data_IF_349452664756
#
_entry.id   IF_349452664756
#
_cell.length_a   1.000
_cell.length_b   1.000
_cell.length_c   1.000
_cell.angle_alpha   90.00
_cell.angle_beta   90.00
_cell.angle_gamma   90.00
#
_symmetry.space_group_name_H-M   'P 1'
#
loop_
_entity.id
_entity.type
_entity.pdbx_description
1 polymer ?
#
# COMPACT_ATOMS: atom_id res chain seq x y z
N UNK A 1 -31.79 -55.28 -45.81
CA UNK A 1 -31.20 -55.70 -44.37
C UNK A 1 -29.68 -56.86 -44.53
N UNK A 2 -28.63 -55.90 -44.63
CA UNK A 2 -27.25 -56.68 -44.83
C UNK A 2 -26.11 -55.67 -44.73
N UNK A 3 -25.34 -56.16 -42.96
CA UNK A 3 -24.07 -55.45 -42.97
C UNK A 3 -23.46 -56.52 -43.76
N UNK A 4 -21.90 -55.82 -42.99
CA UNK A 4 -20.62 -56.27 -43.08
C UNK A 4 -19.69 -54.77 -42.47
N UNK A 5 -19.04 -55.13 -41.38
CA UNK A 5 -17.49 -55.37 -40.74
C UNK A 5 -16.95 -54.41 -40.81
N UNK A 6 -16.39 -53.99 -39.59
CA UNK A 6 -15.25 -53.20 -38.68
C UNK A 6 -13.94 -53.05 -39.87
N UNK A 7 -13.14 -52.05 -39.22
CA UNK A 7 -12.12 -52.56 -38.45
C UNK A 7 -11.53 -50.55 -38.05
N UNK A 8 -11.08 -50.51 -37.03
CA UNK A 8 -10.79 -49.78 -36.29
C UNK A 8 -8.94 -49.21 -36.64
N UNK A 9 -8.97 -47.67 -36.90
CA UNK A 9 -7.66 -46.96 -36.41
C UNK A 9 -7.91 -45.78 -35.18
N UNK A 10 -7.37 -46.54 -34.35
CA UNK A 10 -6.88 -45.17 -33.14
C UNK A 10 -6.08 -44.19 -33.62
N UNK A 11 -5.98 -43.03 -33.50
CA UNK A 11 -4.85 -41.62 -32.87
C UNK A 11 -5.31 -40.74 -32.20
N UNK A 12 -5.39 -41.27 -31.42
CA UNK A 12 -5.51 -39.49 -30.25
C UNK A 12 -3.95 -39.18 -30.61
N UNK A 13 -3.95 -37.65 -31.20
CA UNK A 13 -3.47 -36.72 -30.93
C UNK A 13 -3.98 -35.48 -30.24
N UNK A 14 -3.86 -35.20 -29.28
CA UNK A 14 -4.39 -33.71 -28.47
C UNK A 14 -3.40 -32.83 -28.53
N UNK A 15 -3.40 -32.48 -29.17
CA UNK A 15 -3.18 -30.63 -29.49
C UNK A 15 -3.03 -29.83 -28.24
N UNK A 16 -2.28 -30.06 -27.06
CA UNK A 16 -2.47 -29.53 -25.92
C UNK A 16 -1.80 -27.62 -26.71
N UNK A 17 -2.26 -26.93 -26.99
CA UNK A 17 -1.84 -25.44 -27.39
C UNK A 17 -1.43 -24.86 -26.08
N UNK A 18 -0.23 -25.01 -25.72
CA UNK A 18 0.27 -24.54 -24.30
C UNK A 18 -0.02 -23.05 -25.26
N UNK A 19 -0.85 -21.91 -24.65
CA UNK A 19 -0.58 -20.62 -24.10
C UNK A 19 0.40 -20.45 -23.20
N UNK A 20 1.60 -20.40 -23.84
CA UNK A 20 2.62 -19.88 -23.20
C UNK A 20 2.57 -18.51 -22.99
N UNK A 21 1.80 -17.72 -22.27
CA UNK A 21 1.35 -16.43 -21.61
C UNK A 21 2.76 -16.14 -21.01
N UNK A 22 3.65 -15.57 -20.99
CA UNK A 22 4.91 -15.43 -20.11
C UNK A 22 3.75 -14.37 -18.78
N UNK A 23 3.71 -15.09 -18.14
CA UNK A 23 3.26 -14.59 -16.61
C UNK A 23 4.06 -13.11 -16.25
N UNK A 24 3.50 -12.14 -16.74
CA UNK A 24 4.30 -10.82 -16.09
C UNK A 24 4.83 -11.22 -14.90
N UNK A 25 5.75 -11.05 -14.44
CA UNK A 25 6.28 -10.83 -13.11
C UNK A 25 5.17 -9.90 -12.65
N UNK A 26 4.44 -9.60 -10.72
CA UNK A 26 3.92 -9.17 -10.61
C UNK A 26 4.79 -7.73 -10.80
N UNK A 27 4.27 -6.90 -11.36
CA UNK A 27 4.63 -5.05 -10.78
C UNK A 27 4.55 -4.84 -10.25
N UNK A 28 6.17 -4.43 -9.19
CA UNK A 28 5.67 -3.46 -8.18
C UNK A 28 4.34 -2.59 -7.95
N UNK A 29 3.92 -2.66 -6.69
CA UNK A 29 2.50 -2.54 -6.89
C UNK A 29 2.68 -0.54 -7.03
N UNK A 30 1.52 0.06 -7.54
CA UNK A 30 1.83 1.43 -8.52
C UNK A 30 1.79 2.24 -6.95
N UNK A 31 3.35 3.35 -7.18
CA UNK A 31 2.92 4.72 -6.12
C UNK A 31 1.93 5.07 -6.44
N UNK A 32 1.05 5.75 -5.15
CA UNK A 32 -0.20 6.71 -5.22
C UNK A 32 0.45 7.93 -5.13
N UNK A 33 0.05 8.60 -5.51
CA UNK A 33 0.60 9.74 -5.44
C UNK A 33 -0.47 11.27 -5.16
N UNK A 34 0.29 11.79 -4.20
CA UNK A 34 -0.30 12.80 -3.02
C UNK A 34 -0.05 13.98 -3.97
N UNK A 35 -1.56 15.10 -3.54
CA UNK A 35 -1.89 16.49 -4.08
C UNK A 35 -1.40 16.91 -2.88
N UNK A 36 -0.59 18.30 -2.91
CA UNK A 36 -0.88 19.49 -1.87
C UNK A 36 -1.70 21.17 -2.16
N UNK A 37 -2.19 21.53 -1.84
CA UNK A 37 -3.35 22.92 -2.13
C UNK A 37 -3.82 22.38 -3.48
N UNK A 38 -4.01 21.35 -3.86
CA UNK A 38 -4.51 20.97 -5.46
C UNK A 38 -3.55 20.81 -6.75
N UNK A 39 -2.18 20.54 -6.11
CA UNK A 39 -1.11 20.04 -6.51
C UNK A 39 -0.25 18.90 -6.46
N UNK A 40 -0.30 18.04 -7.57
CA UNK A 40 0.78 16.94 -7.44
C UNK A 40 2.25 17.52 -6.79
N UNK A 41 2.66 16.55 -5.73
CA UNK A 41 3.73 16.80 -5.39
C UNK A 41 4.70 15.75 -5.76
N UNK A 42 5.98 16.19 -5.00
CA UNK A 42 7.30 15.19 -6.10
C UNK A 42 7.11 13.74 -4.66
N UNK A 43 7.57 12.84 -5.59
CA UNK A 43 7.35 11.66 -4.96
C UNK A 43 8.47 11.58 -3.53
N UNK A 44 9.64 12.02 -3.60
CA UNK A 44 10.78 12.45 -2.45
C UNK A 44 10.06 13.36 -1.21
N UNK A 45 8.96 13.79 -1.77
CA UNK A 45 8.22 14.29 -0.60
C UNK A 45 7.22 13.73 -0.23
N UNK A 46 6.80 13.38 -0.27
CA UNK A 46 5.36 11.98 0.20
C UNK A 46 5.01 10.92 -0.96
N UNK A 47 5.03 9.99 -0.90
CA UNK A 47 4.66 8.81 -1.27
C UNK A 47 3.90 7.81 -1.01
N UNK A 48 3.10 6.84 -1.00
CA UNK A 48 2.35 5.51 -0.60
C UNK A 48 2.15 4.74 -0.96
N UNK A 49 2.88 3.06 -1.16
CA UNK A 49 3.05 2.53 -1.78
C UNK A 49 2.37 1.23 -0.50
N UNK A 50 1.82 0.03 -1.57
CA UNK A 50 1.61 -1.31 -1.02
C UNK A 50 2.58 -2.09 -0.52
N UNK A 51 3.03 -3.27 0.50
CA UNK A 51 4.17 -4.12 0.52
C UNK A 51 3.65 -4.81 -0.36
N UNK A 52 4.80 -5.90 -0.49
CA UNK A 52 5.31 -6.45 -1.60
C UNK A 52 4.78 -7.67 -1.44
N UNK A 53 5.05 -8.82 -2.53
CA UNK A 53 4.25 -9.70 -2.43
C UNK A 53 5.07 -11.00 -1.86
N UNK A 54 6.42 -10.61 -1.97
CA UNK A 54 7.52 -11.94 -1.49
C UNK A 54 7.69 -11.50 -0.19
N UNK A 55 7.82 -10.87 0.66
CA UNK A 55 7.62 -10.07 1.53
C UNK A 55 6.05 -10.69 2.66
N UNK A 56 5.34 -10.90 1.86
CA UNK A 56 3.84 -11.16 2.77
C UNK A 56 3.00 -9.95 3.47
N UNK A 57 3.59 -8.85 2.57
CA UNK A 57 3.07 -7.60 3.34
C UNK A 57 1.78 -7.26 2.26
N UNK A 58 1.16 -7.73 1.30
CA UNK A 58 0.20 -7.49 0.36
C UNK A 58 -0.61 -5.98 1.29
N UNK A 59 -1.02 -6.50 2.70
CA UNK A 59 -2.32 -6.02 3.19
C UNK A 59 -1.62 -4.70 3.91
N UNK A 60 -0.68 -4.61 4.13
CA UNK A 60 0.15 -3.60 4.52
C UNK A 60 0.09 -2.08 3.46
N UNK A 61 0.02 -0.61 4.04
CA UNK A 61 0.85 0.59 2.97
C UNK A 61 1.57 1.12 4.19
N UNK A 62 2.61 1.38 3.39
CA UNK A 62 4.05 2.71 3.68
C UNK A 62 3.48 3.70 3.17
N UNK A 63 3.33 4.94 4.13
CA UNK A 63 3.39 6.31 3.46
C UNK A 63 4.93 6.26 3.93
N UNK A 64 5.94 6.81 2.68
CA UNK A 64 6.77 7.73 3.33
C UNK A 64 6.96 9.40 3.57
N UNK A 65 7.20 10.01 3.83
CA UNK A 65 6.70 11.29 4.49
C UNK A 65 8.64 11.81 4.12
N UNK A 66 8.85 13.14 3.37
CA UNK A 66 10.15 13.80 3.87
C UNK A 66 9.54 14.62 5.27
N UNK A 67 10.81 15.05 6.22
CA UNK A 67 10.71 15.78 7.19
C UNK A 67 11.70 16.60 7.29
N UNK A 68 11.07 17.69 7.70
CA UNK A 68 9.80 18.30 8.42
C UNK A 68 8.72 18.41 7.14
N UNK A 69 7.66 17.93 6.79
CA UNK A 69 6.50 18.26 5.60
C UNK A 69 6.96 19.22 4.69
N UNK A 70 7.09 19.18 3.70
CA UNK A 70 7.01 20.41 2.58
C UNK A 70 8.53 20.57 2.17
N UNK A 71 9.39 19.84 2.91
CA UNK A 71 10.47 20.01 2.53
C UNK A 71 11.80 19.61 1.93
N UNK A 72 11.22 18.76 0.65
CA UNK A 72 11.53 17.59 -0.38
C UNK A 72 12.63 17.07 -0.23
N UNK A 73 13.67 17.16 0.72
CA UNK A 73 14.40 16.56 1.41
C UNK A 73 15.49 17.50 2.74
N UNK A 74 16.14 16.85 3.80
CA UNK A 74 16.23 15.85 4.53
C UNK A 74 16.16 14.75 5.52
N UNK A 75 15.42 13.92 5.62
CA UNK A 75 15.67 13.27 6.88
C UNK A 75 13.97 11.99 6.45
N UNK A 76 13.26 11.07 6.13
CA UNK A 76 12.12 10.52 5.62
C UNK A 76 11.65 9.65 6.81
N UNK A 77 10.25 9.49 7.04
CA UNK A 77 9.73 8.91 7.82
C UNK A 77 8.85 8.02 7.30
N UNK A 78 8.68 6.63 7.60
CA UNK A 78 7.47 5.44 6.81
C UNK A 78 6.57 5.77 8.25
N UNK A 79 5.49 5.72 8.10
CA UNK A 79 4.13 5.40 8.13
C UNK A 79 3.77 4.10 7.64
N UNK A 80 2.60 3.63 8.56
CA UNK A 80 2.32 2.55 8.35
C UNK A 80 0.51 1.99 8.89
N UNK A 81 0.19 1.39 7.49
CA UNK A 81 -1.09 0.76 7.37
C UNK A 81 -1.09 -0.40 7.68
N UNK A 82 -1.23 -1.31 8.58
CA UNK A 82 -1.33 -2.75 8.75
C UNK A 82 -2.44 -3.39 9.81
N UNK A 83 -3.56 -3.32 8.88
CA UNK A 83 -4.98 -4.01 9.69
C UNK A 83 -4.98 -5.28 10.19
N UNK A 84 -4.33 -5.98 9.80
CA UNK A 84 -3.82 -7.44 9.94
C UNK A 84 -2.65 -7.66 10.51
N UNK A 85 -1.77 -6.94 10.72
CA UNK A 85 -0.63 -7.67 12.16
C UNK A 85 0.15 -7.87 10.78
N UNK A 86 0.74 -7.84 10.10
CA UNK A 86 1.69 -8.34 8.84
C UNK A 86 3.04 -8.18 9.12
N UNK A 87 3.09 -7.17 9.86
CA UNK A 87 4.24 -6.84 10.57
C UNK A 87 4.55 -6.92 11.43
N UNK A 88 6.35 -6.92 11.63
CA UNK A 88 7.03 -7.27 13.14
C UNK A 88 6.28 -5.82 14.22
N UNK A 89 5.53 -5.86 15.12
CA UNK A 89 5.39 -4.88 16.07
C UNK A 89 6.47 -3.68 16.61
N UNK A 90 7.56 -4.91 17.42
CA UNK A 90 8.62 -4.22 17.86
C UNK A 90 9.25 -2.83 17.49
N UNK A 91 9.21 -2.69 15.89
CA UNK A 91 9.66 -1.50 15.27
C UNK A 91 8.48 -0.47 14.94
N UNK A 92 7.43 -0.93 14.92
CA UNK A 92 5.94 0.50 15.00
C UNK A 92 6.09 0.66 16.25
N UNK A 93 5.96 2.34 17.05
CA UNK A 93 5.68 3.46 17.69
C UNK A 93 4.56 3.33 18.43
N UNK A 94 3.68 2.65 17.83
CA UNK A 94 2.56 2.33 18.41
C UNK A 94 1.56 1.36 17.32
N UNK A 95 0.52 1.20 17.99
CA UNK A 95 -0.25 0.39 17.23
C UNK A 95 -1.42 1.35 15.96
N UNK A 96 -1.43 0.55 15.00
CA UNK A 96 -2.54 1.21 13.94
C UNK A 96 -4.16 1.18 14.44
N UNK A 97 -5.25 1.81 14.68
CA UNK A 97 -6.05 1.63 14.42
C UNK A 97 -6.55 2.15 13.17
N UNK A 98 -7.78 1.84 12.76
CA UNK A 98 -8.85 1.99 11.69
C UNK A 98 -9.74 2.84 11.83
N UNK A 99 -10.26 3.03 13.30
CA UNK A 99 -11.04 4.19 13.97
C UNK A 99 -10.63 4.67 15.24
N UNK A 100 -9.45 5.69 14.91
CA UNK A 100 -8.86 6.13 15.85
C UNK A 100 -9.82 7.66 16.32
N UNK A 101 -9.53 8.15 17.24
CA UNK A 101 -10.09 9.58 17.70
C UNK A 101 -8.66 10.55 17.22
N UNK A 102 -9.33 11.42 16.41
CA UNK A 102 -8.12 12.30 16.02
C UNK A 102 -7.81 13.58 17.24
N UNK A 103 -6.19 13.32 17.30
CA UNK A 103 -5.80 14.33 18.76
C UNK A 103 -6.56 15.64 18.63
N UNK A 104 -7.09 16.54 19.95
CA UNK A 104 -7.44 17.72 19.10
C UNK A 104 -6.43 18.42 19.09
N UNK A 105 -5.14 18.79 18.93
CA UNK A 105 -3.70 19.23 18.49
C UNK A 105 -3.51 19.42 17.03
N UNK A 106 -4.13 17.75 16.67
CA UNK A 106 -3.92 17.62 15.26
C UNK A 106 -4.27 18.56 13.89
N UNK A 107 -3.41 18.71 12.90
CA UNK A 107 -3.65 19.79 11.71
C UNK A 107 -3.42 19.14 10.47
N UNK A 108 -4.40 19.56 9.80
CA UNK A 108 -4.28 19.27 8.31
C UNK A 108 -2.97 19.50 8.33
N UNK A 109 -2.09 18.54 7.39
CA UNK A 109 -0.99 19.10 6.85
C UNK A 109 -1.31 19.50 5.08
N UNK A 110 -2.14 19.62 4.60
CA UNK A 110 -2.74 20.01 2.85
C UNK A 110 -2.55 19.17 2.08
N UNK A 111 -1.63 17.71 2.76
CA UNK A 111 -1.78 16.69 1.52
C UNK A 111 -2.81 15.67 2.02
N UNK A 112 -3.17 15.69 0.46
CA UNK A 112 -4.64 14.89 0.10
C UNK A 112 -4.17 13.47 -0.90
N UNK A 113 -5.01 12.28 -1.08
CA UNK A 113 -5.16 11.22 -2.17
C UNK A 113 -6.08 10.72 -1.50
N UNK A 114 -6.91 10.77 -2.61
CA UNK A 114 -8.18 10.00 -3.22
C UNK A 114 -9.19 10.36 -1.98
N UNK A 115 -9.52 11.69 -0.76
CA UNK A 115 -10.21 11.93 -0.28
C UNK A 115 -9.98 11.66 0.63
N UNK A 116 -8.99 11.31 1.32
CA UNK A 116 -8.02 11.09 2.38
C UNK A 116 -6.83 12.44 2.47
N UNK A 117 -6.97 13.05 3.85
CA UNK A 117 -6.40 14.09 3.96
C UNK A 117 -5.07 13.62 5.29
N UNK A 118 -4.07 14.10 5.04
CA UNK A 118 -2.79 13.90 5.88
C UNK A 118 -2.85 14.84 7.04
N UNK A 119 -2.87 14.02 8.47
CA UNK A 119 -3.24 15.09 9.47
C UNK A 119 -2.10 14.47 10.55
N UNK A 120 -1.07 15.70 11.20
CA UNK A 120 -0.26 15.34 12.15
C UNK A 120 -0.75 16.16 13.48
N UNK A 121 -0.19 15.44 14.74
CA UNK A 121 -1.01 16.32 15.84
C UNK A 121 0.94 16.42 16.66
N UNK A 122 1.61 17.57 17.06
CA UNK A 122 2.24 18.22 17.49
C UNK A 122 2.84 17.73 18.34
N UNK A 123 1.81 17.15 19.20
CA UNK A 123 2.14 16.26 20.59
C UNK A 123 2.78 14.52 20.30
N UNK A 124 2.60 14.00 19.06
CA UNK A 124 3.18 12.62 18.56
C UNK A 124 3.42 12.58 17.16
N UNK A 125 3.61 14.13 16.53
CA UNK A 125 4.01 13.89 15.02
C UNK A 125 5.38 13.40 14.85
N UNK A 126 6.72 12.41 15.91
CA UNK A 126 7.21 11.72 15.90
C UNK A 126 7.20 10.33 15.59
N UNK A 127 5.58 9.85 15.86
CA UNK A 127 5.50 8.84 16.14
C UNK A 127 4.19 8.12 15.18
N UNK A 128 3.07 9.11 15.34
CA UNK A 128 1.87 8.87 14.77
C UNK A 128 1.86 9.49 13.42
N UNK A 129 1.42 9.16 12.37
CA UNK A 129 0.05 9.87 10.52
C UNK A 129 -1.25 9.55 11.28
N UNK A 130 -2.16 10.25 10.90
CA UNK A 130 -3.72 10.66 10.76
C UNK A 130 -4.37 10.54 9.62
N UNK A 131 -4.46 9.46 9.18
CA UNK A 131 -5.46 9.85 7.95
C UNK A 131 -6.60 10.19 8.21
N UNK A 132 -7.50 10.93 7.41
CA UNK A 132 -9.14 11.34 7.81
C UNK A 132 -9.23 11.20 6.55
N UNK A 133 -10.63 10.43 6.45
CA UNK A 133 -11.46 10.63 5.29
C UNK A 133 -12.24 11.48 5.14
N UNK A 134 -12.15 12.39 4.31
CA UNK A 134 -12.81 13.93 4.24
C UNK A 134 -13.98 13.98 3.98
N UNK A 135 -15.09 12.93 3.17
CA UNK A 135 -16.74 13.06 3.14
C UNK A 135 -17.06 11.94 4.05
N UNK A 136 -16.63 11.89 5.11
CA UNK A 136 -16.78 10.68 6.37
C UNK A 136 -16.87 11.15 7.93
N UNK A 137 -15.37 11.95 7.73
CA UNK A 137 -14.43 12.14 8.57
C UNK A 137 -14.02 11.16 10.01
N UNK A 138 -14.22 9.68 9.33
CA UNK A 138 -13.68 8.89 9.32
C UNK A 138 -12.01 8.58 9.48
N UNK A 139 -11.55 8.79 10.72
CA UNK A 139 -9.75 8.48 11.24
C UNK A 139 -8.98 7.40 11.26
N UNK A 140 -8.11 6.93 10.79
CA UNK A 140 -6.57 6.39 10.91
C UNK A 140 -5.73 6.15 11.85
N UNK A 141 -5.06 5.94 12.54
CA UNK A 141 -4.21 6.01 12.94
C UNK A 141 -2.85 5.03 12.89
N UNK A 142 -1.88 5.70 11.81
CA UNK A 142 -0.53 4.95 10.93
C UNK A 142 0.55 5.27 11.47
N UNK A 143 1.20 3.97 12.94
CA UNK A 143 2.56 4.25 13.45
C UNK A 143 3.64 4.38 12.79
N UNK A 144 4.53 5.33 13.49
CA UNK A 144 5.39 5.31 12.22
C UNK A 144 6.62 3.84 12.89
N UNK A 145 6.97 4.08 11.56
CA UNK A 145 8.29 2.49 12.05
C UNK A 145 9.34 3.53 12.11
N UNK A 146 10.51 2.62 13.22
CA UNK A 146 11.45 3.07 13.55
C UNK A 146 12.47 1.74 14.00
N UNK A 147 13.41 1.48 12.98
CA UNK A 147 13.68 1.88 11.52
C UNK A 147 12.47 1.24 10.65
N UNK A 148 12.59 2.21 9.30
CA UNK A 148 11.90 1.88 8.54
C UNK A 148 11.82 0.44 7.67
N UNK A 149 10.61 -0.06 7.58
CA UNK A 149 11.08 -1.59 6.61
C UNK A 149 11.47 -1.37 5.43
N UNK A 150 11.81 -2.43 5.18
CA UNK A 150 12.31 -2.19 3.28
C UNK A 150 12.33 -3.81 3.58
N UNK A 151 12.15 -4.51 2.06
CA UNK A 151 12.18 -5.50 1.50
C UNK A 151 13.67 -5.76 0.78
N UNK A 152 14.30 -6.71 1.11
CA UNK A 152 15.58 -6.97 0.48
C UNK A 152 15.69 -8.17 -0.18
#
# INVERSE_FOLDING_TARGET
MTGRMMAVVAATVAIVVATGGCAREPSEPPVERWSRDGRQVDMNEIESYAGLAHCGWQSVRFLDLSWPPGSGTPGQRQYVRDPEGALDRPALQQSFEAEATLPPDAAATGYERDGMALWLADSDAERTAYLVDVASGKVESWPRADPPFGCD
#
